data_IF_068643845945
#
_entry.id   IF_068643845945
#
_cell.length_a   1.000
_cell.length_b   1.000
_cell.length_c   1.000
_cell.angle_alpha   90.00
_cell.angle_beta   90.00
_cell.angle_gamma   90.00
#
_symmetry.space_group_name_H-M   'P 1'
#
loop_
_entity.id
_entity.type
_entity.pdbx_description
1 polymer ?
#
# COMPACT_ATOMS: atom_id res chain seq x y z
N UNK A 1 71.37 9.49 -0.05
CA UNK A 1 70.75 10.00 -1.01
C UNK A 1 70.52 9.09 -2.22
N UNK A 2 69.26 9.07 -3.01
CA UNK A 2 67.84 8.78 -2.69
C UNK A 2 67.13 7.45 -2.79
N UNK A 3 65.94 6.95 -1.80
CA UNK A 3 65.25 6.00 -2.58
C UNK A 3 64.16 6.06 -1.69
N UNK A 4 63.06 7.16 -1.57
CA UNK A 4 62.02 6.77 -0.76
C UNK A 4 61.16 5.86 -1.31
N UNK A 5 61.05 4.89 -1.79
CA UNK A 5 59.75 3.86 -2.54
C UNK A 5 58.72 4.28 -1.83
N UNK A 6 57.69 4.24 -2.59
CA UNK A 6 56.30 4.81 -2.55
C UNK A 6 55.53 3.03 -3.50
N UNK A 7 56.04 2.38 -2.80
CA UNK A 7 54.53 1.57 -3.05
C UNK A 7 53.80 1.60 -1.99
N UNK A 8 52.35 2.56 -2.20
CA UNK A 8 51.34 1.47 -1.17
C UNK A 8 49.99 1.80 -2.07
N UNK A 9 49.41 0.73 -2.51
CA UNK A 9 48.07 0.49 -3.27
C UNK A 9 47.61 -0.29 -2.28
N UNK A 10 47.42 0.05 -1.18
CA UNK A 10 46.15 -0.33 0.20
C UNK A 10 45.53 0.42 0.93
N UNK A 11 44.20 1.38 -0.15
CA UNK A 11 42.81 1.72 0.71
C UNK A 11 41.73 1.58 0.05
N UNK A 12 41.36 -0.08 -0.09
CA UNK A 12 39.98 -0.03 -0.73
C UNK A 12 38.95 0.34 0.82
N UNK A 13 38.37 1.63 0.56
CA UNK A 13 36.89 1.93 0.97
C UNK A 13 36.54 2.45 -0.53
N UNK A 14 36.07 1.70 -1.20
CA UNK A 14 34.74 1.36 -2.05
C UNK A 14 33.24 2.13 -1.02
N UNK A 15 33.33 3.15 -0.12
CA UNK A 15 32.08 3.52 0.26
C UNK A 15 31.00 3.48 -1.09
N UNK A 16 30.39 2.45 -1.64
CA UNK A 16 29.28 2.46 -2.24
C UNK A 16 28.02 2.74 -1.70
N UNK A 17 28.44 4.23 -1.42
CA UNK A 17 26.65 4.71 -1.34
C UNK A 17 26.04 4.43 -2.17
N UNK A 18 25.12 3.42 -2.17
CA UNK A 18 23.80 3.49 -3.02
C UNK A 18 23.57 4.99 -2.88
N UNK A 19 23.63 5.60 -4.35
CA UNK A 19 22.57 6.88 -4.63
C UNK A 19 21.04 6.28 -4.37
N UNK A 20 20.77 7.03 -2.73
CA UNK A 20 19.14 7.07 -3.08
C UNK A 20 18.56 8.35 -3.94
N UNK A 21 18.18 7.42 -5.15
CA UNK A 21 17.79 8.36 -6.12
C UNK A 21 16.23 9.00 -5.66
N UNK A 22 16.45 10.65 -5.49
CA UNK A 22 15.85 11.20 -4.93
C UNK A 22 14.28 10.63 -5.70
N UNK A 23 12.94 10.81 -4.79
CA UNK A 23 11.74 9.76 -5.16
C UNK A 23 11.55 11.36 -6.03
N UNK A 24 10.53 11.08 -7.19
CA UNK A 24 10.06 12.08 -8.29
C UNK A 24 9.23 12.92 -7.49
N UNK A 25 9.89 14.33 -7.91
CA UNK A 25 8.75 15.67 -7.24
C UNK A 25 7.46 15.68 -7.40
N UNK A 26 7.04 14.64 -8.02
CA UNK A 26 5.34 14.27 -7.97
C UNK A 26 4.79 13.05 -7.29
N UNK A 27 5.62 12.42 -6.18
CA UNK A 27 4.99 11.72 -5.79
C UNK A 27 4.63 12.59 -3.84
N UNK A 28 3.25 12.86 -4.48
CA UNK A 28 2.77 13.72 -2.85
C UNK A 28 3.38 13.18 -1.63
N UNK A 29 3.05 14.51 -0.72
CA UNK A 29 3.77 13.24 1.04
C UNK A 29 2.76 12.62 1.54
N UNK A 30 3.51 11.29 1.90
CA UNK A 30 2.67 10.27 2.32
C UNK A 30 1.60 10.65 2.92
N UNK A 31 0.36 10.31 2.40
CA UNK A 31 -0.76 10.99 3.34
C UNK A 31 -1.06 9.66 4.64
N UNK A 32 -1.06 10.32 6.12
CA UNK A 32 -1.01 9.35 6.97
C UNK A 32 -2.40 8.57 6.68
N UNK A 33 -2.40 7.26 7.18
CA UNK A 33 -3.63 6.74 7.01
C UNK A 33 -4.60 7.44 8.21
N UNK A 34 -5.86 8.08 8.21
CA UNK A 34 -6.27 8.33 9.46
C UNK A 34 -7.11 6.99 10.11
N UNK A 35 -6.70 7.01 11.34
CA UNK A 35 -6.73 6.03 12.81
C UNK A 35 -8.75 6.41 12.45
N UNK A 36 -9.59 5.08 12.98
CA UNK A 36 -11.04 5.07 12.76
C UNK A 36 -11.37 5.13 11.38
N UNK A 37 -10.66 5.33 10.25
CA UNK A 37 -11.70 5.79 8.95
C UNK A 37 -11.59 4.12 8.77
N UNK A 38 -11.31 2.97 8.89
CA UNK A 38 -11.54 1.77 7.97
C UNK A 38 -12.57 1.68 6.40
N UNK A 39 -12.20 2.54 6.03
CA UNK A 39 -12.86 2.17 4.70
C UNK A 39 -11.84 1.39 3.62
N UNK A 40 -10.68 1.51 3.78
CA UNK A 40 -9.98 0.36 3.08
C UNK A 40 -10.38 -1.11 3.20
N UNK A 41 -11.44 -1.50 4.64
CA UNK A 41 -11.60 -2.55 5.32
C UNK A 41 -12.97 -3.23 4.88
N UNK A 42 -13.49 -1.62 4.11
CA UNK A 42 -15.30 -2.27 3.98
C UNK A 42 -15.76 -2.14 2.44
N UNK A 43 -15.06 -0.89 1.84
CA UNK A 43 -15.47 -0.63 0.48
C UNK A 43 -14.62 -1.55 -0.67
N UNK A 44 -13.89 -1.39 -0.81
CA UNK A 44 -13.49 -2.68 -2.08
C UNK A 44 -13.30 -3.84 -1.91
N UNK A 45 -13.20 -4.81 -2.88
CA UNK A 45 -12.85 -6.23 -2.90
C UNK A 45 -11.81 -6.53 -2.28
N UNK A 46 -11.75 -7.91 -2.01
CA UNK A 46 -10.24 -8.52 -1.59
C UNK A 46 -10.39 -9.86 -2.61
N UNK A 47 -10.10 -10.20 -3.40
CA UNK A 47 -9.80 -11.59 -4.24
C UNK A 47 -8.60 -12.71 -2.92
N UNK A 48 -7.90 -11.96 -2.27
CA UNK A 48 -6.70 -12.68 -1.49
C UNK A 48 -7.06 -12.96 0.05
N UNK A 49 -7.19 -13.97 0.33
CA UNK A 49 -7.27 -14.42 1.67
C UNK A 49 -6.98 -13.64 2.65
N UNK A 50 -8.06 -13.84 4.14
CA UNK A 50 -7.50 -13.13 5.13
C UNK A 50 -8.03 -14.19 6.01
N UNK A 51 -7.38 -13.99 7.32
CA UNK A 51 -7.27 -14.86 8.26
C UNK A 51 -8.83 -14.76 9.12
N UNK A 52 -9.83 -15.82 8.62
CA UNK A 52 -11.02 -15.65 9.10
C UNK A 52 -11.67 -15.61 7.42
N UNK A 53 -11.53 -14.87 6.47
CA UNK A 53 -12.37 -14.96 5.48
C UNK A 53 -11.01 -15.66 4.20
N UNK A 54 -11.31 -16.64 3.80
CA UNK A 54 -9.95 -17.86 3.03
C UNK A 54 -10.71 -17.30 1.79
N UNK A 55 -11.75 -17.25 1.32
CA UNK A 55 -12.43 -16.53 0.10
C UNK A 55 -12.07 -15.18 -0.03
N UNK A 56 -11.83 -14.43 0.39
CA UNK A 56 -11.45 -12.90 0.74
C UNK A 56 -12.74 -12.53 0.82
N UNK A 57 -12.90 -10.94 0.50
CA UNK A 57 -13.72 -9.92 1.07
C UNK A 57 -14.62 -9.56 0.11
N UNK A 58 -16.17 -9.48 0.15
CA UNK A 58 -16.90 -8.79 -1.10
C UNK A 58 -16.28 -7.19 -0.85
N UNK A 59 -16.66 -6.41 -1.82
CA UNK A 59 -17.15 -5.23 -1.75
C UNK A 59 -18.60 -4.64 -0.83
N UNK A 60 -18.44 -3.84 -0.24
CA UNK A 60 -19.16 -3.13 0.91
C UNK A 60 -19.00 -3.85 2.13
N UNK A 61 -18.39 -5.29 2.08
CA UNK A 61 -18.64 -6.15 3.10
C UNK A 61 -17.53 -5.92 4.55
N UNK A 62 -17.95 -5.79 5.58
CA UNK A 62 -16.95 -5.47 6.81
C UNK A 62 -15.71 -7.10 6.59
N UNK A 63 -14.74 -6.20 7.08
CA UNK A 63 -13.51 -7.53 6.80
C UNK A 63 -13.47 -7.96 8.01
N UNK A 64 -13.54 -8.99 8.82
CA UNK A 64 -13.17 -9.71 9.86
C UNK A 64 -12.18 -9.05 10.76
N UNK A 65 -11.13 -8.41 10.22
CA UNK A 65 -10.30 -7.68 11.08
C UNK A 65 -10.20 -6.52 11.38
N UNK A 66 -11.78 -5.84 10.91
CA UNK A 66 -12.00 -4.41 11.36
C UNK A 66 -12.99 -4.58 12.72
N UNK A 67 -11.95 -4.15 13.81
CA UNK A 67 -12.66 -3.78 15.50
C UNK A 67 -13.21 -3.00 15.34
N UNK A 68 -13.82 -2.54 16.70
CA UNK A 68 -15.00 -1.49 16.89
C UNK A 68 -14.83 -0.18 16.89
N UNK A 69 -13.36 0.28 17.07
CA UNK A 69 -12.92 0.86 16.91
C UNK A 69 -12.29 1.90 15.56
N UNK A 70 -12.88 0.86 14.64
CA UNK A 70 -12.51 0.98 13.00
C UNK A 70 -10.99 0.75 12.69
N UNK A 71 -10.17 0.15 13.23
CA UNK A 71 -8.73 -0.03 13.18
C UNK A 71 -8.99 -1.62 12.53
N UNK A 72 -8.08 -1.68 11.34
CA UNK A 72 -7.57 -3.20 11.36
C UNK A 72 -6.45 -4.11 12.46
N UNK A 73 -6.71 -4.79 12.72
CA UNK A 73 -6.09 -6.15 13.91
C UNK A 73 -4.85 -7.12 13.61
N UNK A 74 -4.72 -6.16 12.57
CA UNK A 74 -3.55 -7.10 11.56
C UNK A 74 -2.92 -6.07 10.84
N UNK A 75 -2.62 -4.64 11.21
CA UNK A 75 -2.30 -3.57 11.06
C UNK A 75 -0.64 -4.00 10.82
N UNK A 76 0.14 -3.76 9.86
CA UNK A 76 1.59 -3.95 9.98
C UNK A 76 2.38 -5.61 10.38
N UNK A 77 1.59 -6.75 10.73
CA UNK A 77 1.48 -7.92 10.58
C UNK A 77 2.22 -8.86 9.40
N UNK A 78 2.35 -9.54 9.54
CA UNK A 78 2.53 -10.49 8.15
C UNK A 78 1.38 -11.12 7.34
N UNK A 79 0.50 -11.61 8.65
CA UNK A 79 -0.49 -12.14 8.07
C UNK A 79 -1.47 -10.77 7.17
N UNK A 80 -1.46 -9.83 7.53
CA UNK A 80 -2.18 -9.11 6.33
C UNK A 80 -1.71 -9.33 4.70
N UNK A 81 -2.61 -9.20 3.82
CA UNK A 81 -2.64 -9.61 2.66
C UNK A 81 -2.07 -8.67 1.65
N UNK A 82 -1.01 -8.85 1.34
CA UNK A 82 -0.28 -7.86 0.24
C UNK A 82 -1.33 -6.79 -0.37
N UNK A 83 -2.29 -6.97 -1.05
CA UNK A 83 -3.12 -5.99 -1.19
C UNK A 83 -3.54 -5.00 -0.28
N UNK A 84 -3.67 -5.40 0.43
CA UNK A 84 -3.86 -4.79 2.02
C UNK A 84 -2.85 -3.76 2.54
N UNK A 85 -1.85 -4.23 2.36
CA UNK A 85 -0.19 -3.96 2.89
C UNK A 85 0.27 -2.86 1.69
N UNK A 86 0.29 -2.99 0.72
CA UNK A 86 0.47 -2.34 -0.12
C UNK A 86 -0.38 -1.04 -0.75
N UNK A 87 -1.47 -0.84 -0.03
CA UNK A 87 -2.32 0.17 -0.54
C UNK A 87 -2.49 0.95 0.08
N UNK A 88 -2.10 2.05 -0.33
CA UNK A 88 -1.01 3.72 0.25
C UNK A 88 -2.32 4.52 0.39
N UNK A 89 -2.92 5.39 1.79
CA UNK A 89 -3.97 6.34 1.67
C UNK A 89 -3.33 7.63 0.48
N UNK A 90 -4.27 8.33 -0.18
CA UNK A 90 -4.09 9.37 -1.07
C UNK A 90 -5.02 10.78 -1.03
N UNK A 91 -4.52 11.71 -0.86
CA UNK A 91 -5.55 12.99 -0.72
C UNK A 91 -7.22 12.36 -1.30
N UNK A 92 -6.91 12.09 -3.00
CA UNK A 92 -8.39 12.20 -3.31
C UNK A 92 -9.25 10.61 -3.31
N UNK A 93 -7.88 9.73 -2.70
CA UNK A 93 -8.77 8.44 -1.94
C UNK A 93 -9.91 8.40 -0.49
N UNK A 94 -9.06 9.60 -0.09
CA UNK A 94 -9.48 9.47 1.42
C UNK A 94 -10.25 10.85 2.22
N UNK A 95 -10.00 11.79 1.13
CA UNK A 95 -10.94 13.03 1.17
C UNK A 95 -10.85 14.26 2.30
N UNK A 96 -12.52 14.46 2.61
CA UNK A 96 -11.97 15.52 4.41
C UNK A 96 -12.97 14.62 5.68
N UNK A 97 -13.38 13.10 5.06
CA UNK A 97 -14.43 12.55 5.89
C UNK A 97 -13.97 10.77 5.53
N UNK A 98 -14.80 9.93 6.76
CA UNK A 98 -14.75 8.89 6.39
C UNK A 98 -16.19 8.28 5.33
N UNK A 99 -16.73 9.17 5.32
CA UNK A 99 -17.82 8.63 4.38
C UNK A 99 -17.17 9.42 3.03
N UNK A 100 -16.28 10.42 2.74
CA UNK A 100 -15.63 10.67 1.58
C UNK A 100 -14.58 9.62 1.17
N UNK A 101 -14.17 9.11 1.86
CA UNK A 101 -13.06 7.71 1.44
C UNK A 101 -13.81 6.43 1.54
N UNK A 102 -15.06 6.33 1.87
CA UNK A 102 -15.90 5.25 1.41
C UNK A 102 -16.68 5.40 0.10
N UNK A 103 -17.03 6.12 -0.03
CA UNK A 103 -18.13 6.65 -1.20
C UNK A 103 -16.67 6.87 -2.68
N UNK A 104 -15.62 7.24 -2.27
CA UNK A 104 -14.89 7.02 -3.74
C UNK A 104 -13.95 5.57 -3.86
N UNK A 105 -13.59 5.21 -2.59
CA UNK A 105 -13.03 3.71 -2.93
C UNK A 105 -14.68 2.96 -3.71
N UNK A 106 -15.60 3.30 -3.50
CA UNK A 106 -16.94 2.08 -3.55
C UNK A 106 -17.01 3.16 -5.26
N UNK A 107 -16.89 3.55 -5.53
CA UNK A 107 -16.58 4.61 -7.07
C UNK A 107 -15.63 3.61 -7.72
N UNK A 108 -14.55 3.67 -7.13
CA UNK A 108 -13.47 2.98 -7.76
C UNK A 108 -13.53 1.81 -7.98
N UNK A 109 -14.11 0.83 -7.16
CA UNK A 109 -14.46 -0.38 -7.21
C UNK A 109 -15.15 -0.89 -7.80
N UNK A 110 -16.40 -0.03 -8.27
CA UNK A 110 -17.51 -0.09 -9.41
C UNK A 110 -16.95 0.14 -10.88
N UNK A 111 -15.90 1.34 -10.79
CA UNK A 111 -15.32 1.46 -12.28
C UNK A 111 -14.11 0.46 -12.67
N UNK A 112 -13.41 0.05 -11.61
CA UNK A 112 -12.63 -1.08 -12.35
C UNK A 112 -13.00 -2.64 -11.76
N UNK A 113 -14.54 -2.58 -11.89
CA UNK A 113 -14.86 -4.26 -11.63
C UNK A 113 -14.23 -4.59 -13.52
N UNK A 114 -13.62 -5.92 -13.25
CA UNK A 114 -13.46 -6.95 -14.46
C UNK A 114 -14.50 -6.88 -15.65
N UNK A 115 -14.74 -6.70 -16.62
CA UNK A 115 -15.82 -7.28 -17.56
C UNK A 115 -16.31 -8.73 -17.24
N UNK A 116 -17.14 -9.09 -17.04
CA UNK A 116 -17.08 -10.75 -16.69
C UNK A 116 -16.31 -11.27 -18.17
N UNK A 117 -15.68 -12.17 -17.71
CA UNK A 117 -15.56 -13.34 -18.92
C UNK A 117 -16.52 -14.13 -19.66
N UNK A 118 -16.93 -13.66 -20.42
CA UNK A 118 -18.44 -13.89 -21.01
C UNK A 118 -19.46 -12.49 -21.68
N UNK A 119 -19.02 -11.35 -21.53
CA UNK A 119 -19.34 -10.19 -22.21
C UNK A 119 -18.58 -9.90 -23.43
N UNK A 120 -18.75 -10.71 -24.40
CA UNK A 120 -18.60 -10.21 -25.83
C UNK A 120 -19.35 -9.45 -26.29
N UNK A 121 -18.93 -7.46 -25.97
CA UNK A 121 -20.15 -6.73 -26.29
C UNK A 121 -20.76 -7.19 -27.47
N UNK A 122 -21.43 -7.10 -28.04
CA UNK A 122 -22.68 -7.49 -28.66
C UNK A 122 -22.84 -6.29 -29.52
#
# INVERSE_FOLDING_TARGET
MPHRFLLFVRESRVSVELPVRPAPADVPPPHACREGCGACCIAPSISSPIPGMPDGKPAGVRCVQLGDDLRCRIFGRPERPACCSGLQPAADMCGASRDDALAWLTRLEAATRPSQPGECSA
#
